data_IF_800321298146
#
_entry.id   IF_800321298146
#
_cell.length_a   1.000
_cell.length_b   1.000
_cell.length_c   1.000
_cell.angle_alpha   90.00
_cell.angle_beta   90.00
_cell.angle_gamma   90.00
#
_symmetry.space_group_name_H-M   'P 1'
#
loop_
_entity.id
_entity.type
_entity.pdbx_description
1 polymer ?
#
# COMPACT_ATOMS: atom_id res chain seq x y z
N UNK A 1 5.33 -57.31 15.53
CA UNK A 1 6.72 -57.47 16.04
C UNK A 1 7.27 -56.37 16.90
N UNK A 2 6.81 -56.28 18.32
CA UNK A 2 8.34 -56.77 19.12
C UNK A 2 9.80 -55.74 18.92
N UNK A 3 9.62 -54.75 19.74
CA UNK A 3 10.38 -55.15 21.06
C UNK A 3 10.12 -53.52 22.03
N UNK A 4 9.96 -53.50 23.16
CA UNK A 4 10.50 -53.74 24.88
C UNK A 4 11.65 -54.20 24.59
N UNK A 5 12.26 -52.54 25.82
CA UNK A 5 13.49 -52.84 26.73
C UNK A 5 13.71 -51.46 27.42
N UNK A 6 13.35 -51.69 28.34
CA UNK A 6 13.38 -52.26 29.51
C UNK A 6 14.13 -51.15 30.06
N UNK A 7 13.43 -50.43 31.31
CA UNK A 7 13.80 -49.79 32.95
C UNK A 7 15.24 -50.36 32.78
N UNK A 8 16.02 -49.54 33.46
CA UNK A 8 16.98 -49.58 34.52
C UNK A 8 17.17 -48.00 35.40
N UNK A 9 16.47 -48.81 36.72
CA UNK A 9 15.90 -47.18 37.95
C UNK A 9 18.05 -47.28 38.22
N UNK A 10 18.44 -45.83 38.24
CA UNK A 10 19.54 -45.57 39.64
C UNK A 10 19.09 -44.28 40.61
N UNK A 11 18.34 -45.41 41.70
CA UNK A 11 18.26 -44.69 43.12
C UNK A 11 19.44 -44.59 43.28
N UNK A 12 19.99 -43.27 43.55
CA UNK A 12 21.22 -42.81 44.54
C UNK A 12 20.91 -41.73 45.10
N UNK A 13 19.87 -41.87 46.46
CA UNK A 13 20.18 -40.48 47.70
C UNK A 13 21.55 -40.59 47.86
N UNK A 14 22.45 -39.90 47.63
CA UNK A 14 23.03 -39.43 48.55
C UNK A 14 22.75 -38.06 49.61
N UNK A 15 22.37 -38.79 50.72
CA UNK A 15 21.98 -37.58 51.73
C UNK A 15 22.94 -36.37 52.08
N UNK A 16 22.90 -35.52 51.47
CA UNK A 16 23.59 -34.67 51.61
C UNK A 16 23.05 -33.61 53.00
N UNK A 17 23.30 -34.30 54.01
CA UNK A 17 23.09 -33.48 55.61
C UNK A 17 23.77 -32.13 55.48
N UNK A 18 23.15 -30.96 54.82
CA UNK A 18 23.40 -29.76 54.96
C UNK A 18 23.05 -28.92 55.95
N UNK A 19 23.96 -28.30 56.99
CA UNK A 19 23.61 -27.84 57.91
C UNK A 19 22.92 -26.63 57.47
N UNK A 20 21.49 -26.24 58.68
CA UNK A 20 20.61 -25.30 57.80
C UNK A 20 21.90 -24.09 57.41
N UNK A 21 21.60 -23.09 56.89
CA UNK A 21 22.51 -21.62 56.38
C UNK A 21 22.16 -21.24 57.97
N UNK A 22 23.10 -21.16 59.09
CA UNK A 22 23.68 -20.25 60.08
C UNK A 22 22.73 -18.50 59.55
N UNK A 23 21.57 -18.76 60.38
CA UNK A 23 21.22 -16.92 60.05
C UNK A 23 22.84 -15.84 60.11
N UNK A 24 22.53 -14.88 59.48
CA UNK A 24 23.71 -13.87 59.45
C UNK A 24 23.73 -13.45 60.92
N UNK A 25 24.53 -13.44 61.56
CA UNK A 25 24.94 -12.85 63.02
C UNK A 25 25.21 -11.34 62.70
N UNK A 26 23.77 -10.74 63.12
CA UNK A 26 23.73 -9.23 62.94
C UNK A 26 25.23 -8.54 64.16
N UNK A 27 26.05 -7.81 63.36
CA UNK A 27 27.33 -7.38 64.04
C UNK A 27 26.51 -6.12 64.48
N UNK A 28 26.22 -6.40 66.13
CA UNK A 28 25.77 -5.36 67.23
C UNK A 28 26.76 -4.24 67.01
N UNK A 29 27.99 -4.25 66.60
CA UNK A 29 29.13 -3.42 67.36
C UNK A 29 28.76 -2.38 65.61
N UNK A 30 28.61 -2.92 64.88
CA UNK A 30 28.14 -1.57 63.90
C UNK A 30 27.08 -1.49 64.16
N UNK A 31 26.87 -0.27 65.25
CA UNK A 31 26.01 0.98 65.05
C UNK A 31 25.03 1.31 63.65
N UNK A 32 23.89 1.11 63.27
CA UNK A 32 23.25 1.35 62.01
C UNK A 32 23.11 3.00 62.70
N UNK A 33 23.87 4.08 61.70
CA UNK A 33 23.49 5.19 61.72
C UNK A 33 22.02 5.33 61.72
N UNK A 34 21.87 6.24 63.48
CA UNK A 34 20.44 6.16 63.69
C UNK A 34 19.97 7.39 62.72
N UNK A 35 18.64 7.02 62.09
CA UNK A 35 17.62 7.37 61.00
C UNK A 35 17.05 8.43 61.65
N UNK A 36 18.19 9.37 61.78
CA UNK A 36 17.68 11.02 62.25
C UNK A 36 16.72 11.54 61.19
N UNK A 37 15.66 11.92 61.55
CA UNK A 37 14.45 13.14 60.53
C UNK A 37 15.36 13.21 59.40
N UNK A 38 16.31 14.23 59.62
CA UNK A 38 17.56 14.86 58.22
C UNK A 38 17.78 13.81 57.46
N UNK A 39 18.71 12.79 58.15
CA UNK A 39 19.13 11.77 57.20
C UNK A 39 18.05 10.92 56.36
N UNK A 40 16.96 10.68 56.41
CA UNK A 40 15.78 10.24 56.26
C UNK A 40 15.02 11.32 54.93
N UNK A 41 15.07 12.72 55.34
CA UNK A 41 14.78 13.85 54.07
C UNK A 41 15.74 13.80 53.10
N UNK A 42 16.81 14.01 53.47
CA UNK A 42 18.40 13.89 52.38
C UNK A 42 17.78 12.09 51.31
N UNK A 43 17.77 11.30 51.97
CA UNK A 43 17.35 10.20 51.23
C UNK A 43 16.25 10.06 50.23
N UNK A 44 14.87 10.68 51.07
CA UNK A 44 14.00 10.75 49.85
C UNK A 44 14.43 12.33 48.67
N UNK A 45 15.07 12.84 49.38
CA UNK A 45 15.23 14.43 48.41
C UNK A 45 16.31 13.56 47.58
N UNK A 46 17.51 12.28 47.48
CA UNK A 46 18.50 12.05 46.84
C UNK A 46 17.85 11.24 45.64
N UNK A 47 16.23 10.14 45.95
CA UNK A 47 15.72 9.03 45.15
C UNK A 47 14.86 10.02 44.41
N UNK A 48 14.22 11.35 44.89
CA UNK A 48 13.03 12.41 43.81
C UNK A 48 14.06 12.76 42.50
N UNK A 49 15.45 13.15 43.28
CA UNK A 49 16.02 13.83 42.73
C UNK A 49 17.44 12.50 40.80
N UNK A 50 17.15 11.55 41.58
CA UNK A 50 17.28 10.40 40.77
C UNK A 50 16.39 10.11 39.94
N UNK A 51 14.99 9.93 40.42
CA UNK A 51 13.56 9.75 39.77
C UNK A 51 13.26 10.66 38.88
N UNK A 52 13.56 11.94 39.07
CA UNK A 52 13.31 13.37 38.28
C UNK A 52 14.49 13.39 36.69
N UNK A 53 15.45 12.55 37.23
CA UNK A 53 16.51 12.52 36.06
C UNK A 53 16.36 11.35 35.42
N UNK A 54 15.69 10.02 36.11
CA UNK A 54 15.27 8.73 34.78
C UNK A 54 14.60 9.24 33.97
N UNK A 55 13.13 9.92 34.53
CA UNK A 55 11.93 10.90 33.42
C UNK A 55 12.41 12.11 32.78
N UNK A 56 13.39 12.36 32.75
CA UNK A 56 14.01 13.86 31.99
C UNK A 56 14.53 12.65 31.16
N UNK A 57 15.55 11.59 31.58
CA UNK A 57 16.29 10.94 30.26
C UNK A 57 15.44 10.23 29.56
N UNK A 58 13.72 9.71 29.93
CA UNK A 58 13.21 8.92 29.17
C UNK A 58 12.05 10.13 28.35
N UNK A 59 11.98 11.46 29.16
CA UNK A 59 11.19 12.10 28.10
C UNK A 59 12.12 12.56 27.00
N UNK A 60 13.60 12.88 27.19
CA UNK A 60 14.41 13.41 26.35
C UNK A 60 14.47 11.52 24.85
N UNK A 61 14.22 11.16 25.25
CA UNK A 61 14.83 10.03 24.40
C UNK A 61 13.24 9.53 23.32
N UNK A 62 12.14 9.81 24.37
CA UNK A 62 10.93 9.43 23.94
C UNK A 62 10.49 10.55 22.43
N UNK A 63 11.53 11.89 23.19
CA UNK A 63 11.14 12.87 22.20
C UNK A 63 12.04 12.73 21.19
N UNK A 64 13.15 12.48 20.97
CA UNK A 64 13.99 12.06 19.74
C UNK A 64 13.51 10.96 19.08
N UNK A 65 12.67 9.91 19.38
CA UNK A 65 12.29 8.91 18.82
C UNK A 65 11.08 9.33 17.56
N UNK A 66 10.57 10.40 18.36
CA UNK A 66 9.44 11.21 17.81
C UNK A 66 9.86 11.89 17.08
N UNK A 67 10.65 12.50 17.10
CA UNK A 67 11.02 13.63 15.66
C UNK A 67 11.28 12.67 14.67
N UNK A 68 12.22 11.70 14.81
CA UNK A 68 13.12 11.22 14.15
C UNK A 68 11.46 10.11 12.93
N UNK A 69 10.50 9.72 13.32
CA UNK A 69 9.47 9.34 13.39
C UNK A 69 8.42 10.41 12.65
N UNK A 70 8.33 11.53 12.81
CA UNK A 70 8.01 12.66 11.66
C UNK A 70 8.72 12.91 11.03
N UNK A 71 10.02 13.17 10.92
CA UNK A 71 10.75 13.23 9.81
C UNK A 71 10.62 12.07 8.61
N UNK A 72 10.99 11.10 9.15
CA UNK A 72 10.41 9.59 8.13
C UNK A 72 8.59 9.91 7.39
N UNK A 73 8.15 10.39 8.34
CA UNK A 73 6.21 10.34 7.82
C UNK A 73 6.54 11.41 7.10
N UNK A 74 7.16 12.74 7.20
CA UNK A 74 7.22 13.96 5.87
C UNK A 74 8.48 13.62 4.79
N UNK A 75 9.68 12.60 4.93
CA UNK A 75 9.77 12.48 4.04
C UNK A 75 9.44 11.07 2.71
N UNK A 76 8.03 10.50 3.64
CA UNK A 76 7.40 9.99 2.53
C UNK A 76 6.35 10.38 2.27
N UNK A 77 5.68 11.50 2.63
CA UNK A 77 4.79 12.30 2.05
C UNK A 77 5.57 12.68 0.99
N UNK A 78 6.80 14.06 1.27
CA UNK A 78 6.82 14.29 -0.04
C UNK A 78 7.56 13.22 -1.23
N UNK A 79 8.12 12.20 -1.16
CA UNK A 79 7.86 11.46 -2.21
C UNK A 79 6.68 10.92 -3.04
N UNK A 80 5.83 10.37 -2.24
CA UNK A 80 4.20 10.27 -2.35
C UNK A 80 3.77 11.38 -3.22
N UNK A 81 4.16 12.72 -2.79
CA UNK A 81 4.11 13.71 -3.98
C UNK A 81 4.17 14.10 -4.94
N UNK A 82 6.00 13.94 -5.15
CA UNK A 82 6.58 14.03 -5.98
C UNK A 82 6.22 13.03 -7.09
N UNK A 83 5.89 11.73 -6.95
CA UNK A 83 5.49 10.24 -7.74
C UNK A 83 3.57 10.85 -8.23
N UNK A 84 3.28 11.51 -7.30
CA UNK A 84 1.89 11.85 -7.83
C UNK A 84 1.58 13.11 -8.92
N UNK A 85 3.23 14.24 -8.34
CA UNK A 85 2.93 15.04 -9.64
C UNK A 85 3.44 14.04 -10.84
N UNK A 86 4.34 13.63 -11.05
CA UNK A 86 4.88 12.59 -11.93
C UNK A 86 3.90 12.11 -12.70
N UNK A 87 3.05 11.17 -12.06
CA UNK A 87 2.34 9.92 -12.68
C UNK A 87 0.87 11.89 -13.23
N UNK A 88 0.55 12.23 -13.15
CA UNK A 88 -0.01 13.11 -13.62
C UNK A 88 0.70 14.54 -14.80
N UNK A 89 1.66 14.30 -14.73
CA UNK A 89 2.53 15.22 -15.74
C UNK A 89 2.52 13.95 -16.85
N UNK A 90 2.71 13.03 -16.54
CA UNK A 90 2.82 11.73 -17.50
C UNK A 90 1.39 11.39 -18.45
N UNK A 91 0.04 11.70 -17.50
CA UNK A 91 -1.14 11.86 -17.59
C UNK A 91 -1.41 13.05 -18.50
N UNK A 92 -1.48 13.82 -18.14
CA UNK A 92 -1.67 15.21 -19.04
C UNK A 92 -1.01 15.18 -20.57
N UNK A 93 0.25 14.49 -20.74
CA UNK A 93 1.05 14.56 -21.83
C UNK A 93 0.48 13.16 -22.56
N UNK A 94 -0.97 12.13 -22.27
CA UNK A 94 -1.14 11.53 -23.02
C UNK A 94 -2.57 11.77 -23.79
N UNK A 95 -2.61 11.32 -25.21
CA UNK A 95 -4.27 11.92 -25.60
C UNK A 95 -5.40 11.10 -25.13
N UNK A 96 -6.33 11.51 -25.09
CA UNK A 96 -7.84 10.94 -24.84
C UNK A 96 -9.11 11.11 -25.13
N UNK A 97 -9.10 9.88 -26.01
CA UNK A 97 -10.05 10.65 -27.03
C UNK A 97 -11.40 9.28 -26.44
N UNK A 98 -13.13 9.77 -26.75
CA UNK A 98 -14.11 8.61 -26.80
C UNK A 98 -14.68 8.18 -28.17
N UNK A 99 -15.01 7.42 -28.02
CA UNK A 99 -16.32 6.61 -29.24
C UNK A 99 -17.15 6.31 -28.46
N UNK A 100 -18.36 7.13 -28.87
CA UNK A 100 -19.56 6.88 -28.42
C UNK A 100 -20.31 5.94 -29.26
N UNK A 101 -21.21 5.31 -28.62
CA UNK A 101 -22.53 4.29 -29.22
C UNK A 101 -24.08 4.20 -28.81
N UNK A 102 -24.90 3.89 -29.93
CA UNK A 102 -25.72 3.49 -30.05
C UNK A 102 -26.42 2.84 -29.10
N UNK A 103 -27.45 2.80 -27.84
CA UNK A 103 -28.49 1.94 -27.87
C UNK A 103 -28.05 0.68 -28.57
N UNK A 104 -27.53 -0.69 -28.04
CA UNK A 104 -27.11 -1.76 -28.67
C UNK A 104 -26.27 -2.33 -29.39
N UNK A 105 -25.42 -0.85 -29.87
CA UNK A 105 -24.65 -1.52 -30.82
C UNK A 105 -23.47 -0.92 -30.59
N UNK A 106 -22.52 -1.44 -31.93
CA UNK A 106 -21.21 -2.12 -31.61
C UNK A 106 -20.83 -1.72 -32.84
N UNK A 107 -21.83 -0.82 -33.80
CA UNK A 107 -20.95 0.26 -34.89
C UNK A 107 -19.97 1.62 -34.75
N UNK A 108 -18.49 1.75 -35.15
CA UNK A 108 -17.60 2.40 -34.87
C UNK A 108 -18.45 3.85 -35.66
N UNK A 109 -18.15 4.89 -35.15
CA UNK A 109 -18.98 6.09 -35.50
C UNK A 109 -18.00 7.02 -35.03
N UNK A 110 -16.91 7.40 -36.18
CA UNK A 110 -16.12 8.82 -35.62
C UNK A 110 -16.31 10.14 -36.33
N UNK A 111 -16.08 10.77 -36.11
CA UNK A 111 -16.25 12.60 -36.55
C UNK A 111 -15.00 12.59 -37.53
N UNK A 112 -14.90 13.00 -38.48
CA UNK A 112 -13.39 12.95 -39.46
C UNK A 112 -12.32 13.31 -38.63
N UNK A 113 -12.89 14.87 -37.91
CA UNK A 113 -11.88 15.52 -37.35
C UNK A 113 -11.11 14.55 -36.12
N UNK A 114 -12.10 14.12 -35.28
CA UNK A 114 -11.56 13.37 -34.39
C UNK A 114 -10.78 12.26 -34.70
N UNK A 115 -11.30 11.19 -35.72
CA UNK A 115 -10.45 10.32 -36.79
C UNK A 115 -9.16 10.42 -36.85
N UNK A 116 -8.57 11.34 -37.52
CA UNK A 116 -7.56 11.94 -38.11
C UNK A 116 -6.93 12.43 -36.82
N UNK A 117 -7.38 13.09 -35.59
CA UNK A 117 -6.60 13.46 -34.25
C UNK A 117 -6.30 12.71 -33.58
N UNK A 118 -6.78 11.39 -33.92
CA UNK A 118 -6.98 10.18 -32.79
C UNK A 118 -5.59 9.39 -33.27
N UNK A 119 -5.91 9.09 -35.22
CA UNK A 119 -4.94 8.04 -35.91
C UNK A 119 -3.53 9.06 -36.01
N UNK A 120 -3.33 9.94 -36.17
CA UNK A 120 -2.31 10.86 -35.61
C UNK A 120 -1.15 10.53 -34.54
N UNK A 121 -2.33 10.71 -33.25
CA UNK A 121 -2.13 10.37 -32.44
C UNK A 121 -1.34 8.84 -32.23
N UNK A 122 -2.42 8.40 -32.47
CA UNK A 122 -2.38 6.17 -32.41
C UNK A 122 -0.88 6.03 -33.03
N UNK A 123 -0.61 6.75 -34.65
CA UNK A 123 0.60 5.90 -35.35
C UNK A 123 1.73 6.18 -34.45
N UNK A 124 2.27 6.73 -33.36
CA UNK A 124 3.36 6.89 -33.03
C UNK A 124 3.59 6.98 -31.48
N UNK A 125 2.47 6.55 -30.96
CA UNK A 125 2.41 6.06 -29.45
C UNK A 125 2.86 4.84 -29.53
N UNK A 126 3.35 4.58 -28.32
CA UNK A 126 4.27 3.11 -28.12
C UNK A 126 2.89 2.36 -27.34
N UNK A 127 1.84 2.56 -26.88
CA UNK A 127 0.46 2.24 -26.06
C UNK A 127 -0.61 2.77 -26.66
N UNK A 128 -2.03 1.66 -26.93
CA UNK A 128 -3.29 2.40 -26.69
C UNK A 128 -3.63 1.57 -25.79
N UNK A 129 -4.55 2.26 -25.26
CA UNK A 129 -5.20 1.22 -24.20
C UNK A 129 -6.99 1.59 -24.35
N UNK A 130 -7.79 0.57 -24.82
CA UNK A 130 -9.42 1.15 -25.07
C UNK A 130 -9.87 0.69 -23.22
N UNK A 131 -10.67 1.15 -23.28
CA UNK A 131 -12.01 0.70 -22.22
C UNK A 131 -13.04 0.75 -22.78
N UNK A 132 -13.62 -0.55 -22.75
CA UNK A 132 -15.47 -0.38 -23.48
C UNK A 132 -15.90 -0.09 -22.07
N UNK A 133 -17.08 0.38 -22.18
CA UNK A 133 -18.09 1.45 -21.06
C UNK A 133 -19.63 0.90 -21.85
N UNK A 134 -20.06 0.97 -20.87
CA UNK A 134 -21.64 0.83 -21.04
C UNK A 134 -22.68 1.90 -19.88
N UNK A 135 -23.98 1.98 -19.71
CA UNK A 135 -24.95 2.60 -19.30
C UNK A 135 -25.73 1.87 -18.24
N UNK A 136 -25.25 0.53 -18.44
CA UNK A 136 -25.86 -1.06 -16.93
C UNK A 136 -25.18 -0.08 -15.74
N UNK A 137 -26.62 -0.54 -14.96
CA UNK A 137 -26.36 0.04 -13.57
C UNK A 137 -25.42 -0.99 -12.47
N UNK A 138 -25.53 -2.41 -13.05
CA UNK A 138 -24.62 -3.50 -12.91
C UNK A 138 -24.33 -4.21 -13.75
N UNK A 139 -22.98 -4.85 -13.15
CA UNK A 139 -22.15 -5.86 -14.01
C UNK A 139 -23.60 -6.76 -14.30
N UNK A 140 -23.39 -7.36 -15.80
CA UNK A 140 -24.23 -8.44 -15.93
C UNK A 140 -23.34 -8.83 -17.46
N UNK A 141 -23.50 -10.67 -17.67
CA UNK A 141 -22.98 -11.12 -18.87
C UNK A 141 -22.98 -10.03 -20.04
N UNK A 142 -24.62 -9.50 -20.20
CA UNK A 142 -24.59 -9.14 -21.34
C UNK A 142 -24.06 -7.39 -21.63
N UNK A 143 -23.96 -7.05 -20.51
CA UNK A 143 -23.02 -5.94 -20.39
C UNK A 143 -21.53 -6.00 -20.85
N UNK A 144 -21.11 -7.03 -20.18
CA UNK A 144 -20.19 -7.45 -20.15
C UNK A 144 -19.47 -7.62 -21.71
N UNK A 145 -20.26 -8.26 -22.37
CA UNK A 145 -19.95 -8.99 -23.97
C UNK A 145 -20.11 -7.55 -24.44
N UNK A 146 -20.98 -6.57 -24.83
CA UNK A 146 -21.42 -5.16 -25.35
C UNK A 146 -20.34 -4.54 -25.15
N UNK A 147 -20.13 -4.59 -23.68
CA UNK A 147 -18.26 -3.37 -23.77
C UNK A 147 -17.48 -3.74 -24.09
N UNK A 148 -17.20 -5.13 -24.69
CA UNK A 148 -16.10 -6.19 -24.89
C UNK A 148 -16.08 -5.72 -26.55
N UNK A 149 -17.46 -6.08 -26.67
CA UNK A 149 -17.54 -6.01 -28.38
C UNK A 149 -16.78 -4.53 -28.88
N UNK A 150 -17.75 -3.76 -28.39
CA UNK A 150 -17.28 -2.17 -28.29
C UNK A 150 -15.95 -1.99 -28.44
N UNK A 151 -15.56 -2.36 -27.80
CA UNK A 151 -13.90 -2.14 -27.15
C UNK A 151 -12.97 -3.19 -28.51
N UNK A 152 -13.38 -4.11 -28.88
CA UNK A 152 -12.64 -4.97 -30.18
C UNK A 152 -12.91 -4.07 -31.64
N UNK A 153 -14.55 -3.63 -31.89
CA UNK A 153 -14.63 -2.56 -32.57
C UNK A 153 -13.78 -1.83 -32.83
N UNK A 154 -13.54 -0.72 -32.10
CA UNK A 154 -12.40 0.10 -32.11
C UNK A 154 -11.09 -0.23 -32.76
N UNK A 155 -10.91 -1.34 -32.12
CA UNK A 155 -9.57 -1.76 -31.85
C UNK A 155 -9.13 -1.98 -33.28
N UNK A 156 -10.47 -3.34 -34.21
CA UNK A 156 -10.17 -3.27 -35.41
C UNK A 156 -10.52 -1.88 -36.29
N UNK A 157 -10.99 -0.67 -36.09
CA UNK A 157 -11.23 0.09 -36.25
C UNK A 157 -10.09 0.71 -36.80
N UNK A 158 -8.66 0.57 -35.11
CA UNK A 158 -7.45 1.30 -35.55
C UNK A 158 -6.69 0.52 -36.12
N UNK A 159 -6.50 -0.65 -36.27
CA UNK A 159 -5.69 -1.61 -37.37
C UNK A 159 -6.32 -1.47 -38.60
N UNK A 160 -7.41 -1.22 -38.80
CA UNK A 160 -7.59 -0.87 -40.47
C UNK A 160 -6.98 0.30 -40.62
N UNK A 161 -6.80 1.51 -39.73
CA UNK A 161 -6.02 2.93 -39.67
C UNK A 161 -4.36 2.50 -39.90
N UNK A 162 -4.24 0.87 -39.81
CA UNK A 162 -2.92 1.06 -39.98
C UNK A 162 -2.11 1.06 -38.83
N UNK A 163 -2.34 0.74 -37.15
CA UNK A 163 -2.08 0.90 -36.24
C UNK A 163 -1.75 -0.77 -36.20
N UNK A 164 -0.11 -0.49 -35.17
CA UNK A 164 0.09 -1.91 -35.10
C UNK A 164 -0.62 -2.46 -33.84
N UNK A 165 -1.44 -3.84 -34.07
CA UNK A 165 -2.46 -4.92 -32.99
C UNK A 165 -1.60 -4.80 -31.46
N UNK A 166 -0.18 -4.88 -31.90
CA UNK A 166 0.55 -5.52 -30.62
C UNK A 166 0.86 -4.02 -29.86
N UNK A 167 0.39 -2.88 -30.02
CA UNK A 167 0.33 -1.85 -29.24
C UNK A 167 -0.77 -1.00 -28.93
N UNK A 168 -1.99 -2.21 -29.09
CA UNK A 168 -3.38 -1.88 -28.05
C UNK A 168 -3.62 -2.98 -27.45
N UNK A 169 -4.05 -2.44 -26.33
CA UNK A 169 -4.79 -3.25 -25.21
C UNK A 169 -6.22 -2.48 -25.18
N UNK A 170 -6.73 -3.82 -25.40
CA UNK A 170 -8.27 -3.46 -25.50
C UNK A 170 -8.81 -4.55 -23.88
N UNK A 171 -9.47 -3.88 -23.16
CA UNK A 171 -10.16 -3.93 -21.99
C UNK A 171 -11.56 -3.71 -21.66
N UNK A 172 -12.22 -3.71 -20.56
CA UNK A 172 -13.88 -3.42 -20.54
C UNK A 172 -13.84 -3.44 -19.06
N UNK A 173 -14.79 -2.86 -18.90
CA UNK A 173 -15.22 -2.60 -17.38
C UNK A 173 -17.24 -2.28 -17.77
N UNK A 174 -17.97 -2.89 -17.47
CA UNK A 174 -19.08 -2.73 -18.25
C UNK A 174 -20.14 -1.52 -17.23
N UNK A 175 -19.95 -1.58 -16.02
CA UNK A 175 -20.68 -0.82 -14.92
C UNK A 175 -19.83 0.54 -14.36
N UNK A 176 -20.25 1.22 -13.72
CA UNK A 176 -19.72 2.22 -12.93
C UNK A 176 -18.99 3.33 -13.98
N UNK A 177 -18.09 4.43 -13.31
CA UNK A 177 -16.97 5.06 -14.24
C UNK A 177 -17.45 6.44 -14.95
N UNK A 178 -19.27 6.24 -14.47
CA UNK A 178 -20.02 7.41 -15.64
C UNK A 178 -19.39 8.75 -15.48
N UNK A 179 -19.17 9.12 -16.94
CA UNK A 179 -18.79 10.56 -17.14
C UNK A 179 -20.15 11.39 -16.83
N UNK A 180 -21.59 11.16 -17.34
CA UNK A 180 -22.47 11.96 -16.97
C UNK A 180 -23.73 10.96 -16.19
N UNK A 181 -24.81 11.85 -15.79
CA UNK A 181 -25.39 11.19 -14.88
C UNK A 181 -26.47 10.25 -15.69
N UNK A 182 -26.28 8.68 -15.13
CA UNK A 182 -27.08 7.73 -15.85
C UNK A 182 -28.58 7.60 -15.87
N UNK A 183 -29.07 8.50 -14.90
CA UNK A 183 -30.28 8.60 -14.74
C UNK A 183 -31.29 9.20 -15.89
N UNK A 184 -30.99 10.00 -16.60
CA UNK A 184 -31.15 10.32 -18.26
C UNK A 184 -30.68 9.76 -19.28
N UNK A 185 -31.59 10.06 -20.40
CA UNK A 185 -31.61 8.95 -21.70
C UNK A 185 -30.03 9.29 -22.40
N UNK A 186 -30.26 11.04 -22.40
CA UNK A 186 -28.55 11.88 -22.72
C UNK A 186 -27.44 11.49 -22.22
N UNK A 187 -28.05 11.44 -20.43
CA UNK A 187 -26.54 10.65 -19.82
C UNK A 187 -26.20 9.69 -20.44
N UNK A 188 -26.92 8.48 -20.24
CA UNK A 188 -26.59 6.99 -20.73
C UNK A 188 -26.26 7.32 -22.17
N UNK A 189 -26.29 7.69 -23.10
CA UNK A 189 -26.21 7.96 -24.03
C UNK A 189 -24.60 8.32 -23.95
N UNK A 190 -23.79 8.80 -23.42
CA UNK A 190 -22.71 9.83 -23.19
C UNK A 190 -22.12 8.68 -22.33
N UNK A 191 -22.38 7.60 -21.60
CA UNK A 191 -21.82 6.59 -20.96
C UNK A 191 -21.50 5.45 -21.57
N UNK A 192 -22.00 4.85 -22.66
CA UNK A 192 -22.21 4.07 -23.83
C UNK A 192 -21.07 4.80 -24.86
N UNK A 193 -19.50 3.92 -24.32
CA UNK A 193 -18.24 4.68 -25.07
C UNK A 193 -16.90 3.48 -24.77
N UNK A 194 -16.66 3.87 -25.85
CA UNK A 194 -14.87 3.27 -25.46
C UNK A 194 -14.22 4.28 -25.69
N UNK A 195 -13.66 4.68 -24.07
CA UNK A 195 -12.20 5.64 -23.76
C UNK A 195 -11.39 4.67 -24.48
N UNK A 196 -10.34 5.83 -25.04
CA UNK A 196 -9.05 5.37 -25.58
C UNK A 196 -8.04 6.81 -25.04
N UNK A 197 -7.21 5.94 -24.39
CA UNK A 197 -5.78 6.57 -24.16
C UNK A 197 -4.77 6.71 -25.05
N UNK A 198 -4.27 7.17 -25.80
CA UNK A 198 -2.80 7.45 -26.54
C UNK A 198 -1.86 7.53 -25.39
N UNK A 199 -0.86 6.99 -24.97
CA UNK A 199 0.09 6.86 -24.37
C UNK A 199 1.66 6.77 -25.25
N UNK A 200 2.27 8.40 -24.95
CA UNK A 200 3.35 9.03 -25.57
C UNK A 200 4.56 8.61 -25.25
N UNK A 201 4.36 7.65 -23.92
CA UNK A 201 5.67 6.89 -23.55
C UNK A 201 4.94 5.88 -22.29
N UNK A 202 5.63 4.89 -22.72
CA UNK A 202 5.43 3.10 -22.07
C UNK A 202 5.23 3.37 -20.60
N UNK A 203 4.52 3.61 -19.94
CA UNK A 203 3.92 3.15 -18.31
C UNK A 203 5.18 2.49 -18.07
N UNK A 204 6.20 3.15 -17.28
CA UNK A 204 7.49 2.59 -16.23
C UNK A 204 6.80 2.01 -15.16
N UNK A 205 6.41 0.41 -14.72
CA UNK A 205 6.32 -0.57 -13.80
C UNK A 205 6.84 -0.05 -12.35
N UNK A 206 7.07 1.13 -11.55
CA UNK A 206 7.88 0.81 -10.73
C UNK A 206 7.90 -0.01 -10.05
N UNK A 207 8.93 -1.29 -9.89
CA UNK A 207 9.17 -1.84 -9.47
C UNK A 207 8.96 -1.99 -7.42
N UNK A 208 8.43 -2.20 -6.98
CA UNK A 208 8.02 -2.38 -5.74
C UNK A 208 9.55 -2.14 -4.88
N UNK A 209 9.99 -1.35 -4.65
CA UNK A 209 11.11 -1.04 -4.04
C UNK A 209 10.30 -1.98 -2.35
N UNK A 210 11.93 -3.18 -2.57
CA UNK A 210 11.97 -4.10 -1.67
C UNK A 210 11.73 -3.45 -0.41
N UNK A 211 11.19 -3.39 0.37
CA UNK A 211 11.25 -2.81 1.70
C UNK A 211 11.80 -3.72 2.70
N UNK A 212 13.01 -2.89 3.13
CA UNK A 212 14.11 -3.45 3.95
C UNK A 212 12.97 -4.36 5.29
N UNK A 213 13.31 -5.73 5.40
CA UNK A 213 13.24 -6.07 6.46
C UNK A 213 13.69 -5.86 7.58
N UNK A 214 12.68 -5.72 8.42
CA UNK A 214 13.30 -5.25 9.47
C UNK A 214 14.05 -5.79 10.34
N UNK A 215 14.88 -5.46 11.41
CA UNK A 215 16.55 -6.64 12.28
C UNK A 215 15.22 -6.62 12.71
N UNK A 216 15.06 -8.20 12.91
CA UNK A 216 14.39 -8.88 14.50
C UNK A 216 14.77 -8.28 15.64
N UNK A 217 14.71 -7.60 16.61
CA UNK A 217 14.79 -7.28 17.84
C UNK A 217 15.15 -8.54 18.74
N UNK A 218 16.48 -8.83 19.37
CA UNK A 218 17.32 -9.28 20.20
C UNK A 218 16.13 -9.63 21.36
#
# INVERSE_FOLDING_TARGET
MRSLFSLTACLLVLGSCGSPPRLPTVDESVKRPANTAMAVELQVCKNDLQNTRIAATESGRLAESTAATLERLAARQQALASMQAQSSQTAQANGVFAVRFDFGSTRVVVPADTASALIDSARTAPLVLLRGRTDGATESPAESRIARERAAAVRDYLVGAGIDPARIRATYQPAGDYVTDNSSPSGRGMNRRVEIEVYRALPVAMSASTVPSSPALP
#
